data_IF_804609314004
#
_entry.id   IF_804609314004
#
_cell.length_a   1.000
_cell.length_b   1.000
_cell.length_c   1.000
_cell.angle_alpha   90.00
_cell.angle_beta   90.00
_cell.angle_gamma   90.00
#
_symmetry.space_group_name_H-M   'P 1'
#
loop_
_entity.id
_entity.type
_entity.pdbx_description
1 polymer ?
#
# COMPACT_ATOMS: atom_id res chain seq x y z
N UNK A 1 -2.06 -76.37 -18.07
CA UNK A 1 -1.01 -75.77 -19.11
C UNK A 1 -0.35 -74.24 -18.25
N UNK A 2 0.62 -74.83 -17.52
CA UNK A 2 1.81 -74.30 -18.14
C UNK A 2 2.17 -72.57 -17.74
N UNK A 3 2.73 -72.48 -17.22
CA UNK A 3 3.74 -72.60 -16.98
C UNK A 3 4.69 -70.98 -15.59
N UNK A 4 5.01 -70.93 -14.54
CA UNK A 4 6.69 -71.11 -14.16
C UNK A 4 7.54 -70.09 -15.13
N UNK A 5 8.35 -69.72 -14.78
CA UNK A 5 8.87 -68.98 -13.32
C UNK A 5 9.39 -67.79 -14.09
N UNK A 6 9.97 -66.77 -13.29
CA UNK A 6 11.11 -65.17 -13.54
C UNK A 6 12.77 -66.06 -13.50
N UNK A 7 13.27 -65.69 -14.09
CA UNK A 7 15.37 -65.87 -13.52
C UNK A 7 15.88 -64.49 -14.17
N UNK A 8 16.59 -63.78 -13.68
CA UNK A 8 18.31 -64.03 -13.06
C UNK A 8 18.96 -63.53 -14.25
N UNK A 9 19.91 -62.68 -13.55
CA UNK A 9 20.41 -62.10 -12.65
C UNK A 9 22.15 -61.52 -13.78
N UNK A 10 22.69 -61.75 -12.36
CA UNK A 10 24.49 -60.31 -12.36
C UNK A 10 25.57 -61.24 -12.99
N UNK A 11 26.16 -60.23 -13.70
CA UNK A 11 27.47 -60.86 -13.74
C UNK A 11 28.58 -59.88 -14.56
N UNK A 12 29.45 -58.63 -13.69
CA UNK A 12 30.52 -58.34 -13.85
C UNK A 12 31.60 -58.85 -14.78
N UNK A 13 32.22 -57.52 -15.00
CA UNK A 13 33.44 -57.78 -15.46
C UNK A 13 34.20 -57.61 -16.69
N UNK A 14 34.59 -56.58 -16.78
CA UNK A 14 36.52 -56.89 -17.37
C UNK A 14 36.69 -55.02 -18.04
N UNK A 15 37.80 -55.26 -17.23
CA UNK A 15 39.14 -53.92 -17.80
C UNK A 15 39.57 -54.56 -18.88
N UNK A 16 39.85 -54.14 -20.03
CA UNK A 16 41.19 -54.22 -20.70
C UNK A 16 41.88 -53.09 -21.48
N UNK A 17 42.72 -52.57 -21.22
CA UNK A 17 43.70 -51.73 -22.12
C UNK A 17 44.59 -52.04 -22.87
N UNK A 18 44.43 -52.16 -24.18
CA UNK A 18 44.98 -52.32 -25.43
C UNK A 18 45.65 -50.98 -26.18
N UNK A 19 46.57 -50.63 -25.82
CA UNK A 19 47.83 -49.61 -26.66
C UNK A 19 47.90 -49.55 -28.29
N UNK A 20 47.86 -48.63 -28.76
CA UNK A 20 49.20 -48.03 -29.65
C UNK A 20 48.74 -48.19 -31.04
N UNK A 21 49.01 -47.02 -31.84
CA UNK A 21 49.40 -46.66 -33.42
C UNK A 21 48.79 -46.80 -34.61
N UNK A 22 48.58 -45.60 -35.62
CA UNK A 22 49.14 -44.94 -35.64
C UNK A 22 48.86 -44.15 -37.35
N UNK A 23 49.08 -42.74 -37.12
CA UNK A 23 48.59 -41.84 -38.41
C UNK A 23 47.40 -40.95 -38.77
N UNK A 24 46.93 -40.23 -38.98
CA UNK A 24 48.00 -38.96 -39.26
C UNK A 24 47.52 -38.38 -40.34
N UNK A 25 46.71 -37.36 -39.92
CA UNK A 25 46.16 -36.08 -40.88
C UNK A 25 46.18 -34.22 -40.09
N UNK A 26 46.89 -33.65 -40.24
CA UNK A 26 46.92 -32.33 -39.77
C UNK A 26 45.96 -31.44 -40.09
N UNK A 27 45.23 -30.80 -39.84
CA UNK A 27 44.49 -29.16 -39.93
C UNK A 27 43.98 -28.63 -38.68
N UNK A 28 45.48 -27.95 -38.62
CA UNK A 28 45.32 -26.93 -37.59
C UNK A 28 44.60 -25.55 -37.72
N UNK A 29 43.59 -25.17 -36.85
CA UNK A 29 43.16 -23.56 -37.23
C UNK A 29 43.50 -22.99 -35.99
N UNK A 30 44.45 -22.60 -35.83
CA UNK A 30 44.61 -21.73 -34.40
C UNK A 30 44.03 -20.59 -34.95
N UNK A 31 43.18 -19.80 -33.92
CA UNK A 31 42.87 -18.22 -33.89
C UNK A 31 42.79 -18.12 -32.17
N UNK A 32 44.25 -17.40 -32.76
CA UNK A 32 44.56 -16.76 -31.18
C UNK A 32 43.22 -15.17 -31.07
N UNK A 33 42.43 -15.06 -29.71
CA UNK A 33 42.10 -13.93 -29.89
C UNK A 33 42.95 -13.85 -28.05
N UNK A 34 43.34 -12.91 -27.84
CA UNK A 34 44.19 -12.16 -27.07
C UNK A 34 43.07 -10.79 -26.24
N UNK A 35 42.75 -10.70 -24.83
CA UNK A 35 42.43 -9.51 -24.55
C UNK A 35 40.91 -9.50 -24.09
N UNK A 36 39.72 -9.25 -23.04
CA UNK A 36 40.58 -8.37 -21.63
C UNK A 36 39.36 -9.08 -20.86
N UNK A 37 39.94 -9.48 -19.90
CA UNK A 37 38.47 -10.02 -18.90
C UNK A 37 38.88 -8.67 -17.84
N UNK A 38 37.10 -8.15 -18.52
CA UNK A 38 36.63 -7.21 -17.75
C UNK A 38 36.03 -8.11 -16.68
N UNK A 39 36.91 -7.93 -15.52
CA UNK A 39 36.74 -7.26 -14.32
C UNK A 39 35.51 -6.51 -13.95
N UNK A 40 34.22 -6.48 -14.19
CA UNK A 40 33.41 -5.92 -14.35
C UNK A 40 33.31 -5.28 -12.38
N UNK A 41 34.08 -3.85 -12.19
CA UNK A 41 34.46 -3.49 -10.90
C UNK A 41 32.63 -3.08 -10.55
N UNK A 42 31.96 -4.00 -10.14
CA UNK A 42 31.07 -3.43 -9.11
C UNK A 42 31.57 -2.40 -8.10
N UNK A 43 31.30 -1.17 -9.17
CA UNK A 43 31.35 -0.16 -7.95
C UNK A 43 30.34 0.47 -6.64
N UNK A 44 30.84 -0.54 -5.48
CA UNK A 44 30.53 -0.11 -4.47
C UNK A 44 30.24 1.18 -4.20
N UNK A 45 29.11 1.59 -4.42
CA UNK A 45 28.82 2.92 -4.40
C UNK A 45 28.96 3.23 -2.53
N UNK A 46 30.18 4.31 -2.76
CA UNK A 46 30.89 4.72 -1.83
C UNK A 46 30.24 5.78 -0.35
N UNK A 47 28.51 5.31 -0.50
CA UNK A 47 28.04 5.51 0.64
C UNK A 47 27.70 4.30 1.22
N UNK A 48 27.99 4.56 3.08
CA UNK A 48 27.58 3.75 3.97
C UNK A 48 25.62 3.59 3.32
N UNK A 49 25.33 2.22 3.63
CA UNK A 49 23.84 2.34 3.40
C UNK A 49 22.87 3.24 5.00
N UNK A 50 22.01 3.90 4.51
CA UNK A 50 21.69 4.57 5.48
C UNK A 50 20.88 3.51 5.78
N UNK A 51 20.83 3.76 7.26
CA UNK A 51 19.91 2.61 8.18
C UNK A 51 18.36 2.77 7.83
N UNK A 52 17.68 1.82 7.33
CA UNK A 52 16.12 2.30 6.99
C UNK A 52 15.38 2.67 8.35
N UNK A 53 14.33 3.56 8.07
CA UNK A 53 13.49 4.25 8.74
C UNK A 53 12.81 3.58 9.42
N UNK A 54 12.26 2.67 10.32
CA UNK A 54 10.69 2.06 10.68
C UNK A 54 10.03 2.71 11.16
N UNK A 55 8.75 2.68 11.23
CA UNK A 55 7.64 3.24 11.31
C UNK A 55 6.23 2.41 11.66
N UNK A 56 5.71 2.72 12.41
CA UNK A 56 4.73 2.07 13.13
C UNK A 56 4.29 3.09 14.10
N UNK A 57 2.76 2.77 14.06
CA UNK A 57 1.37 3.84 15.06
C UNK A 57 0.28 3.30 14.55
N UNK A 58 -0.71 4.41 14.76
CA UNK A 58 -2.03 3.97 14.61
C UNK A 58 -2.57 4.96 13.62
N UNK A 59 -3.81 4.49 13.37
CA UNK A 59 -4.60 4.84 11.78
C UNK A 59 -5.93 5.44 12.13
N UNK A 60 -6.43 6.85 11.75
CA UNK A 60 -7.45 7.03 12.20
C UNK A 60 -8.05 7.83 11.33
N UNK A 61 -9.31 8.21 11.11
CA UNK A 61 -9.88 9.48 10.18
C UNK A 61 -10.09 10.25 11.09
N UNK A 62 -10.41 11.79 10.28
CA UNK A 62 -10.71 12.80 10.88
C UNK A 62 -12.43 12.61 12.01
N UNK A 63 -12.80 11.42 11.96
CA UNK A 63 -14.08 11.34 12.79
C UNK A 63 -13.73 10.60 14.12
N UNK A 64 -12.25 9.99 14.01
CA UNK A 64 -11.45 9.48 15.27
C UNK A 64 -11.80 8.12 14.95
N UNK A 65 -12.79 7.02 14.01
CA UNK A 65 -12.72 6.01 13.75
C UNK A 65 -11.63 5.29 13.16
N UNK A 66 -11.00 3.96 13.87
CA UNK A 66 -9.47 3.48 13.59
C UNK A 66 -10.11 2.77 12.27
N UNK A 67 -8.87 2.49 11.40
CA UNK A 67 -8.80 1.82 10.51
C UNK A 67 -8.50 0.55 10.70
N UNK A 68 -9.62 -0.64 10.42
CA UNK A 68 -10.34 -1.64 10.36
C UNK A 68 -9.02 -2.79 9.94
N UNK A 69 -9.54 -4.33 10.48
CA UNK A 69 -8.33 -4.76 10.74
C UNK A 69 -8.25 -5.60 9.04
N UNK A 70 -6.70 -5.99 8.68
CA UNK A 70 -6.71 -5.64 7.72
C UNK A 70 -6.53 -4.26 6.36
N UNK A 71 -6.90 -3.14 6.94
CA UNK A 71 -6.68 -2.30 6.18
C UNK A 71 -5.17 -2.03 5.98
N UNK A 72 -4.71 -1.90 4.71
CA UNK A 72 -3.08 -2.05 4.25
C UNK A 72 -3.14 -0.43 4.22
N UNK A 73 -2.22 0.14 5.44
CA UNK A 73 -1.02 1.09 5.10
C UNK A 73 0.04 1.25 4.10
N UNK A 74 0.35 2.04 2.72
CA UNK A 74 1.26 1.92 2.58
C UNK A 74 2.60 2.97 3.05
N UNK A 75 3.42 2.77 2.91
CA UNK A 75 4.33 4.08 2.78
C UNK A 75 5.48 4.24 1.33
N UNK A 76 5.17 5.58 1.09
CA UNK A 76 5.52 6.15 -0.50
C UNK A 76 7.10 6.90 -0.14
N UNK A 77 7.59 6.23 -1.22
CA UNK A 77 8.90 7.47 -0.88
C UNK A 77 8.98 8.34 -2.24
N UNK A 78 8.69 9.25 -2.66
CA UNK A 78 9.35 9.58 -4.49
C UNK A 78 8.45 9.12 -5.32
N UNK A 79 7.01 8.70 -4.75
CA UNK A 79 6.16 8.31 -5.85
C UNK A 79 6.00 6.81 -5.75
N UNK A 80 7.39 6.32 -5.24
CA UNK A 80 7.21 4.43 -4.99
C UNK A 80 6.90 4.14 -3.65
N UNK A 81 6.36 2.82 -3.63
CA UNK A 81 5.80 2.09 -2.62
C UNK A 81 7.22 1.65 -1.94
N UNK A 82 7.47 1.75 -1.08
CA UNK A 82 8.95 1.34 -0.11
C UNK A 82 8.62 -0.14 0.27
N UNK A 83 7.25 0.13 1.48
CA UNK A 83 6.99 -0.56 2.18
C UNK A 83 5.48 -0.68 2.23
N UNK A 84 4.51 -1.94 3.08
CA UNK A 84 3.59 -1.84 3.61
C UNK A 84 3.15 -2.73 4.49
N UNK A 85 2.39 -2.27 5.21
CA UNK A 85 1.63 -2.71 6.66
C UNK A 85 0.21 -3.17 7.09
N UNK A 86 -0.09 -4.21 6.77
CA UNK A 86 -1.73 -4.03 7.40
C UNK A 86 -2.00 -3.82 8.90
N UNK A 87 -2.92 -3.02 9.36
CA UNK A 87 -3.71 -2.40 10.30
C UNK A 87 -4.44 -3.42 11.43
N UNK A 88 -3.88 -4.11 12.48
CA UNK A 88 -4.78 -4.65 13.32
C UNK A 88 -6.59 -3.86 13.83
N UNK A 89 -7.54 -4.66 14.79
CA UNK A 89 -8.55 -4.18 14.73
C UNK A 89 -8.26 -3.06 15.83
N UNK A 90 -7.12 -2.34 15.79
CA UNK A 90 -7.37 -1.37 16.93
C UNK A 90 -6.62 0.07 15.99
N UNK A 91 -6.57 -0.31 14.63
CA UNK A 91 -5.93 1.01 13.91
C UNK A 91 -4.59 0.79 13.93
N UNK A 92 -3.73 -0.03 14.85
CA UNK A 92 -2.41 -0.36 14.74
C UNK A 92 -2.06 -0.88 13.77
N UNK A 93 -1.06 -0.43 13.32
CA UNK A 93 0.08 -0.97 12.58
C UNK A 93 1.28 -0.84 12.86
N UNK A 94 1.68 -1.85 13.16
CA UNK A 94 3.40 -2.40 13.84
C UNK A 94 2.87 -2.41 15.18
N UNK A 95 4.42 -2.18 15.60
CA UNK A 95 4.41 -2.02 17.30
C UNK A 95 6.15 -1.76 17.72
N UNK A 96 6.07 -0.73 19.08
CA UNK A 96 7.13 -0.87 19.67
C UNK A 96 8.18 -1.48 19.71
N UNK A 97 7.76 -2.97 20.20
CA UNK A 97 8.60 -4.48 20.12
C UNK A 97 9.74 -4.31 19.29
N UNK A 98 10.64 -5.28 20.14
CA UNK A 98 11.79 -5.38 18.87
C UNK A 98 11.34 -6.47 17.49
N UNK A 99 10.83 -6.98 17.88
CA UNK A 99 10.43 -8.36 16.82
C UNK A 99 8.46 -7.72 16.02
N UNK A 100 8.28 -6.77 16.79
CA UNK A 100 6.97 -6.34 16.35
C UNK A 100 7.25 -5.65 14.49
N UNK A 101 6.58 -6.33 13.69
CA UNK A 101 6.22 -5.61 12.36
C UNK A 101 6.82 -3.78 12.38
N UNK A 102 7.01 -3.49 11.53
CA UNK A 102 7.10 -1.84 11.10
C UNK A 102 6.87 -2.02 9.94
N UNK A 103 6.81 -0.83 8.99
CA UNK A 103 7.64 -0.47 7.54
C UNK A 103 8.60 -0.03 8.09
N UNK A 104 9.21 -0.45 6.99
CA UNK A 104 11.41 -0.15 6.97
C UNK A 104 11.15 0.69 5.46
N UNK A 105 11.49 1.82 5.51
CA UNK A 105 11.33 2.87 4.59
C UNK A 105 12.89 2.95 4.00
N UNK A 106 13.67 3.47 3.19
CA UNK A 106 14.75 4.39 2.36
C UNK A 106 14.94 5.48 2.08
N UNK A 107 15.34 6.53 2.13
CA UNK A 107 14.99 7.46 1.47
C UNK A 107 15.46 8.74 2.34
N UNK A 108 15.84 9.65 1.16
CA UNK A 108 16.27 10.89 1.84
C UNK A 108 15.23 12.12 1.90
N UNK A 109 13.94 11.92 1.84
CA UNK A 109 13.10 12.49 1.79
C UNK A 109 11.55 12.20 2.68
N UNK A 110 10.58 12.43 1.68
CA UNK A 110 9.33 12.60 3.05
C UNK A 110 8.87 11.15 2.82
N UNK A 111 8.10 10.30 3.15
CA UNK A 111 6.88 9.69 3.38
C UNK A 111 5.79 10.07 3.70
N UNK A 112 5.19 9.25 2.70
CA UNK A 112 3.53 9.79 2.62
C UNK A 112 2.86 8.67 2.54
N UNK A 113 1.95 8.69 3.19
CA UNK A 113 1.02 6.95 3.79
C UNK A 113 -0.18 6.87 2.72
N UNK A 114 -0.44 5.88 2.26
CA UNK A 114 -1.62 6.01 1.56
C UNK A 114 -2.59 4.25 2.10
N UNK A 115 -4.08 4.46 1.86
CA UNK A 115 -4.63 2.99 2.30
C UNK A 115 -5.36 2.67 1.05
N UNK A 116 -5.85 1.43 1.17
CA UNK A 116 -6.73 0.89 0.06
C UNK A 116 -6.28 0.65 -1.07
N UNK A 117 -4.88 1.45 -1.40
CA UNK A 117 -4.09 1.14 -2.40
C UNK A 117 -3.26 2.35 -2.61
N UNK A 118 -2.02 1.89 -3.52
CA UNK A 118 -0.83 2.29 -2.91
C UNK A 118 -1.08 4.41 -3.77
N UNK A 119 -1.99 4.42 -4.73
CA UNK A 119 -2.97 5.52 -4.98
C UNK A 119 -4.08 5.65 -4.49
N UNK A 120 -4.27 5.02 -3.66
CA UNK A 120 -5.50 5.24 -2.46
C UNK A 120 -5.75 7.28 -1.74
N UNK A 121 -6.61 6.84 -1.19
CA UNK A 121 -6.38 7.93 -0.01
C UNK A 121 -5.46 8.07 0.68
N UNK A 122 -4.27 9.45 0.97
CA UNK A 122 -3.32 9.85 0.84
C UNK A 122 -3.62 10.44 3.12
N UNK A 123 -2.45 9.96 3.96
CA UNK A 123 -2.98 10.56 5.24
C UNK A 123 -2.62 11.97 5.48
N UNK A 124 -2.98 12.99 6.21
CA UNK A 124 -3.06 14.06 6.51
C UNK A 124 -1.58 14.56 6.59
N UNK A 125 -0.88 13.63 7.77
CA UNK A 125 0.28 13.52 8.29
C UNK A 125 1.34 12.62 7.55
N UNK A 126 2.73 12.91 7.33
CA UNK A 126 3.92 12.77 6.55
C UNK A 126 5.52 12.33 7.77
N UNK A 127 6.64 11.70 7.60
CA UNK A 127 7.27 11.71 7.60
C UNK A 127 8.97 12.12 7.35
N UNK A 128 9.14 12.93 7.26
CA UNK A 128 10.35 13.94 7.12
C UNK A 128 11.92 12.67 7.62
N UNK A 129 12.18 11.64 6.42
CA UNK A 129 13.43 10.80 6.60
C UNK A 129 15.17 11.67 7.06
N UNK A 130 15.28 12.69 6.30
CA UNK A 130 15.95 13.67 6.92
C UNK A 130 16.75 14.08 8.15
N UNK A 131 15.68 13.47 9.03
CA UNK A 131 15.49 14.73 10.28
C UNK A 131 14.64 13.19 11.30
N UNK A 132 14.04 12.11 10.89
CA UNK A 132 13.23 11.01 11.68
C UNK A 132 14.92 9.93 12.74
N UNK A 133 14.63 9.99 13.41
CA UNK A 133 14.80 8.64 14.08
C UNK A 133 14.94 7.33 13.55
N UNK A 134 15.75 6.57 13.83
CA UNK A 134 15.83 4.87 12.71
C UNK A 134 14.44 3.91 13.37
N UNK A 135 13.81 4.53 14.59
CA UNK A 135 12.57 4.14 14.66
C UNK A 135 11.72 5.26 14.80
N UNK A 136 10.23 5.30 14.58
CA UNK A 136 9.36 6.39 14.88
C UNK A 136 8.01 5.52 15.00
N UNK A 137 7.08 6.29 15.75
CA UNK A 137 6.23 6.38 16.31
C UNK A 137 5.27 7.50 15.53
N UNK A 138 3.96 6.93 14.87
CA UNK A 138 3.65 8.02 14.34
C UNK A 138 1.79 7.77 14.46
N UNK A 139 0.94 8.81 14.51
CA UNK A 139 -0.34 8.86 14.77
C UNK A 139 -0.61 9.20 13.22
N UNK A 140 -1.25 7.95 12.38
CA UNK A 140 -1.62 8.56 10.50
C UNK A 140 -3.54 9.24 11.14
N UNK A 141 -3.64 10.19 10.55
CA UNK A 141 -4.79 10.72 10.51
C UNK A 141 -5.15 11.07 8.68
N UNK A 142 -5.97 9.88 8.58
CA UNK A 142 -6.69 10.23 7.13
C UNK A 142 -8.19 11.08 7.28
N UNK A 143 -8.05 11.59 5.71
CA UNK A 143 -9.52 12.56 5.57
C UNK A 143 -10.68 11.95 6.03
N UNK A 144 -11.86 12.80 6.24
CA UNK A 144 -13.44 12.34 6.81
C UNK A 144 -13.38 11.47 6.27
N UNK A 145 -14.24 10.56 6.99
CA UNK A 145 -14.97 9.17 6.54
C UNK A 145 -14.07 7.98 5.96
N UNK A 146 -12.98 8.30 5.70
CA UNK A 146 -11.82 7.15 5.19
C UNK A 146 -12.09 5.85 5.79
N UNK A 147 -12.44 5.66 7.16
CA UNK A 147 -12.87 4.21 7.72
C UNK A 147 -14.45 4.22 8.25
N UNK A 148 -15.04 4.96 8.17
CA UNK A 148 -16.32 5.41 8.54
C UNK A 148 -16.94 5.67 7.15
N UNK A 149 -18.34 4.32 7.17
CA UNK A 149 -19.07 4.41 6.45
C UNK A 149 -20.24 4.99 6.62
N UNK A 150 -20.80 5.81 6.20
CA UNK A 150 -22.27 7.05 6.51
C UNK A 150 -23.16 6.71 5.34
N UNK A 151 -24.38 5.45 5.54
CA UNK A 151 -25.17 5.90 4.57
C UNK A 151 -26.30 6.42 4.92
N UNK A 152 -26.33 7.63 4.57
CA UNK A 152 -27.02 8.97 5.19
C UNK A 152 -28.98 8.47 4.94
N UNK A 153 -29.03 7.69 3.92
CA UNK A 153 -30.64 7.45 3.58
C UNK A 153 -31.17 5.70 3.99
N UNK A 154 -30.17 5.10 4.22
CA UNK A 154 -30.43 3.68 4.56
C UNK A 154 -30.38 2.55 3.49
N UNK A 155 -29.85 3.29 2.52
CA UNK A 155 -30.17 2.08 0.99
C UNK A 155 -28.72 1.41 0.85
N UNK A 156 -28.10 1.27 1.66
CA UNK A 156 -26.89 0.89 1.39
C UNK A 156 -25.72 1.18 0.76
N UNK A 157 -25.45 2.66 -0.43
CA UNK A 157 -24.49 3.16 -0.58
C UNK A 157 -24.60 4.35 0.35
N UNK A 158 -22.92 4.66 0.35
CA UNK A 158 -22.26 5.39 1.44
C UNK A 158 -21.47 6.92 0.83
N UNK A 159 -22.28 7.61 1.88
CA UNK A 159 -21.74 9.16 1.16
C UNK A 159 -20.13 9.28 1.05
N UNK A 160 -19.51 10.28 -0.20
CA UNK A 160 -18.35 10.03 -0.28
C UNK A 160 -17.81 11.59 -0.90
N UNK A 161 -16.74 12.11 -0.60
CA UNK A 161 -15.93 13.18 -0.72
C UNK A 161 -15.50 12.52 -2.56
N UNK A 162 -16.26 13.64 -3.41
CA UNK A 162 -16.19 13.92 -4.82
C UNK A 162 -15.62 15.10 -5.53
N UNK A 163 -15.40 15.60 -4.26
CA UNK A 163 -14.57 17.32 -4.50
C UNK A 163 -12.98 17.30 -3.61
N UNK A 164 -12.85 16.34 -3.01
CA UNK A 164 -11.45 16.40 -2.56
C UNK A 164 -11.57 17.66 -1.30
N UNK A 165 -12.36 18.29 -0.99
CA UNK A 165 -12.43 18.89 0.17
C UNK A 165 -12.79 18.35 1.54
N UNK A 166 -12.76 17.21 1.92
CA UNK A 166 -13.02 16.49 3.04
C UNK A 166 -14.30 16.78 3.10
N UNK A 167 -15.65 17.29 2.32
CA UNK A 167 -16.90 17.04 2.37
C UNK A 167 -17.50 16.04 2.01
N UNK A 168 -18.47 15.47 2.57
CA UNK A 168 -19.29 14.50 2.07
C UNK A 168 -20.42 14.49 1.04
N UNK A 169 -19.78 15.66 -0.53
CA UNK A 169 -21.24 16.09 -1.18
C UNK A 169 -22.04 15.17 -1.93
N UNK A 170 -21.46 13.89 -2.15
CA UNK A 170 -22.14 13.09 -2.80
C UNK A 170 -22.96 11.84 -1.56
N UNK A 171 -24.16 12.73 -1.27
CA UNK A 171 -24.88 12.32 -0.09
C UNK A 171 -25.35 10.95 -0.31
N UNK A 172 -25.98 10.73 -1.16
CA UNK A 172 -26.49 9.46 -1.39
C UNK A 172 -25.44 8.33 -2.14
N UNK A 173 -24.63 8.48 -1.86
CA UNK A 173 -23.45 7.68 -2.11
C UNK A 173 -23.51 6.97 -3.89
N UNK A 174 -24.19 7.61 -4.85
CA UNK A 174 -24.18 6.71 -6.27
C UNK A 174 -22.53 7.23 -6.92
N UNK A 175 -22.19 8.08 -6.41
CA UNK A 175 -20.28 8.56 -7.08
C UNK A 175 -20.64 9.18 -7.71
N UNK A 176 -21.74 10.53 -8.14
CA UNK A 176 -21.78 11.60 -8.94
C UNK A 176 -22.67 12.62 -8.04
N UNK A 177 -22.40 13.76 -7.65
CA UNK A 177 -22.71 14.81 -7.26
C UNK A 177 -24.12 15.68 -7.84
N UNK A 178 -25.05 15.29 -7.65
CA UNK A 178 -26.18 16.24 -8.33
C UNK A 178 -27.65 16.46 -7.49
N UNK A 179 -28.96 17.00 -7.38
CA UNK A 179 -29.60 17.67 -7.02
C UNK A 179 -30.29 16.79 -6.16
N UNK A 180 -30.05 14.90 -6.48
CA UNK A 180 -30.45 14.00 -5.54
C UNK A 180 -30.21 13.92 -4.51
N UNK A 181 -28.73 14.10 -4.39
CA UNK A 181 -28.03 14.65 -2.55
C UNK A 181 -28.11 15.29 -2.58
N UNK A 182 -28.51 17.32 -2.86
CA UNK A 182 -29.14 17.84 -2.13
C UNK A 182 -30.69 17.79 -1.32
N UNK A 183 -31.17 16.55 -1.97
CA UNK A 183 -32.24 16.51 -1.94
C UNK A 183 -32.39 15.06 -0.59
N UNK A 184 -31.34 14.57 -0.85
CA UNK A 184 -31.06 13.88 0.26
C UNK A 184 -30.81 14.02 1.28
N UNK A 185 -29.70 14.96 1.66
CA UNK A 185 -29.13 15.72 2.50
C UNK A 185 -30.57 16.58 2.94
N UNK A 186 -31.09 17.28 1.98
CA UNK A 186 -32.35 18.16 2.68
C UNK A 186 -33.45 17.30 3.48
N UNK A 187 -33.65 15.75 3.16
CA UNK A 187 -34.52 14.79 4.34
C UNK A 187 -33.84 14.67 5.07
N UNK A 188 -32.59 14.65 5.07
CA UNK A 188 -31.51 13.69 6.32
C UNK A 188 -30.89 14.61 7.68
N UNK A 189 -30.64 16.22 7.16
CA UNK A 189 -29.49 17.22 7.78
C UNK A 189 -30.13 16.95 8.86
N UNK A 190 -31.27 16.76 9.56
CA UNK A 190 -31.51 16.82 11.11
C UNK A 190 -31.23 15.87 11.68
N UNK A 191 -30.79 14.66 11.01
CA UNK A 191 -30.57 12.86 11.95
C UNK A 191 -29.79 13.33 12.30
N UNK A 192 -29.73 12.34 13.84
CA UNK A 192 -28.44 12.41 15.11
C UNK A 192 -27.53 11.66 13.57
N UNK A 193 -27.55 11.11 12.48
CA UNK A 193 -26.43 10.10 11.54
C UNK A 193 -25.51 11.70 10.90
N UNK A 194 -26.46 12.76 10.92
CA UNK A 194 -25.92 13.64 9.64
C UNK A 194 -25.74 14.94 11.25
N UNK A 195 -26.34 15.33 12.07
CA UNK A 195 -26.15 16.42 13.11
C UNK A 195 -24.87 15.49 14.24
N UNK A 196 -24.22 14.69 14.24
CA UNK A 196 -23.24 14.01 14.67
C UNK A 196 -22.03 13.84 14.21
N UNK A 197 -22.02 14.55 13.03
CA UNK A 197 -20.77 13.92 12.24
C UNK A 197 -20.63 15.25 11.43
N UNK A 198 -20.65 17.12 11.57
CA UNK A 198 -20.60 17.66 11.25
C UNK A 198 -19.34 18.27 10.22
N UNK A 199 -17.70 17.23 10.76
CA UNK A 199 -16.85 17.47 9.95
C UNK A 199 -16.92 16.93 8.59
N UNK A 200 -17.99 16.39 8.16
CA UNK A 200 -18.48 15.77 7.16
C UNK A 200 -19.24 16.20 6.79
N UNK A 201 -20.07 17.36 7.21
CA UNK A 201 -21.73 18.05 6.20
C UNK A 201 -21.96 19.38 6.49
N UNK A 202 -20.99 19.79 7.17
CA UNK A 202 -20.47 21.40 7.41
C UNK A 202 -20.13 21.98 6.37
N UNK A 203 -20.94 22.14 5.07
CA UNK A 203 -20.40 22.82 3.53
C UNK A 203 -20.70 23.70 3.74
N UNK A 204 -21.27 24.76 5.02
CA UNK A 204 -21.60 25.82 4.82
C UNK A 204 -20.39 27.05 5.77
N UNK A 205 -19.44 25.66 6.11
CA UNK A 205 -18.60 26.11 7.03
C UNK A 205 -18.76 26.94 8.40
N UNK A 206 -19.96 26.60 9.04
CA UNK A 206 -19.62 27.43 10.07
C UNK A 206 -19.17 27.04 11.21
N UNK A 207 -18.15 28.30 11.89
CA UNK A 207 -17.36 28.05 13.02
C UNK A 207 -17.75 27.13 14.15
N UNK A 208 -19.29 27.05 14.51
CA UNK A 208 -19.57 25.91 15.55
C UNK A 208 -19.94 24.58 15.27
N UNK A 209 -19.50 24.28 14.15
CA UNK A 209 -19.51 22.50 13.53
C UNK A 209 -20.70 22.28 13.65
N UNK A 210 -21.82 23.48 13.50
CA UNK A 210 -23.38 22.78 13.45
C UNK A 210 -23.90 22.76 12.02
N UNK A 211 -24.48 21.58 11.17
CA UNK A 211 -25.15 21.30 10.42
C UNK A 211 -26.79 22.21 10.41
N UNK A 212 -26.82 22.96 9.09
CA UNK A 212 -28.09 23.96 9.41
C UNK A 212 -28.87 23.53 7.95
N UNK A 213 -29.63 24.51 7.75
CA UNK A 213 -30.39 24.53 6.39
C UNK A 213 -29.47 25.61 5.75
N UNK A 214 -28.29 26.08 6.06
CA UNK A 214 -27.21 26.97 4.94
C UNK A 214 -26.51 25.92 4.40
N UNK A 215 -25.89 25.01 4.83
CA UNK A 215 -25.14 23.90 4.52
C UNK A 215 -26.09 23.10 2.98
N UNK A 216 -27.56 23.02 3.48
CA UNK A 216 -28.35 22.48 2.21
C UNK A 216 -28.29 23.28 1.27
N UNK A 217 -28.08 25.21 1.37
CA UNK A 217 -28.16 25.98 0.51
C UNK A 217 -27.09 25.99 0.04
N UNK A 218 -25.77 25.90 0.60
CA UNK A 218 -24.56 25.93 0.03
C UNK A 218 -24.25 24.54 -1.28
N UNK A 219 -25.03 23.85 -0.62
CA UNK A 219 -25.00 22.52 -1.97
C UNK A 219 -25.65 22.41 -3.06
N UNK A 220 -26.67 23.15 -2.60
CA UNK A 220 -27.49 23.72 -3.76
C UNK A 220 -26.76 24.35 -4.84
N UNK A 221 -26.01 25.65 -4.32
CA UNK A 221 -25.54 26.38 -4.76
C UNK A 221 -24.36 26.23 -5.87
N UNK A 222 -23.74 24.79 -5.28
CA UNK A 222 -22.84 24.11 -5.65
C UNK A 222 -23.03 23.23 -6.58
N UNK A 223 -24.61 23.22 -7.61
CA UNK A 223 -24.55 22.24 -8.37
C UNK A 223 -24.48 23.34 -9.54
N UNK A 224 -23.31 22.61 -10.35
CA UNK A 224 -22.85 23.23 -11.79
C UNK A 224 -23.55 22.48 -13.18
#
# INVERSE_FOLDING_TARGET
MTGSDPDEGQTTGRVVNGRHLAGGAVLALVVALVGVAAVGAVTAQSGEPTEPVNIYGSAIDELGSEAGSGTTIYAIVDGDVEDSLAAGADGQFGGAGTFDDKLAVNGSTEVVFTVGSPDGTTALDTVDLESADPVVEVNLTFPVATFTEIDVNGDGDVATDTTGDGLLNDVNGDGEFTIFDVQTFFVNFETPLVENNPEAFNFNGDPDDEVTIFDVQVLFETLT
#
